data_IF_835252420196
#
_entry.id   IF_835252420196
#
_cell.length_a   1.000
_cell.length_b   1.000
_cell.length_c   1.000
_cell.angle_alpha   90.00
_cell.angle_beta   90.00
_cell.angle_gamma   90.00
#
_symmetry.space_group_name_H-M   'P 1'
#
loop_
_entity.id
_entity.type
_entity.pdbx_description
1 polymer ?
2 water ?
#
# COMPACT_ATOMS: atom_id res chain seq x y z
N UNK A 31 17.86 17.04 15.83
CA UNK A 31 18.32 15.68 16.29
C UNK A 31 18.99 14.90 15.15
N UNK A 32 20.02 14.13 15.50
CA UNK A 32 20.68 13.22 14.56
C UNK A 32 20.85 11.88 15.25
N UNK A 33 19.72 11.30 15.63
CA UNK A 33 19.68 10.09 16.46
C UNK A 33 19.55 8.80 15.64
N UNK A 34 19.18 8.92 14.37
CA UNK A 34 18.87 7.76 13.53
C UNK A 34 17.58 7.08 13.96
N UNK A 35 16.64 7.89 14.46
CA UNK A 35 15.32 7.39 14.83
C UNK A 35 14.20 8.18 14.14
N UNK A 36 14.55 9.22 13.39
CA UNK A 36 13.58 10.13 12.79
C UNK A 36 12.77 9.43 11.70
N UNK A 37 11.54 9.91 11.48
CA UNK A 37 10.70 9.43 10.37
C UNK A 37 11.34 9.77 9.04
N UNK A 38 11.20 8.86 8.06
CA UNK A 38 11.62 9.16 6.70
C UNK A 38 10.40 9.46 5.83
N UNK A 39 10.40 10.64 5.22
CA UNK A 39 9.26 11.11 4.47
C UNK A 39 9.33 10.80 2.97
N UNK A 40 10.26 9.93 2.59
CA UNK A 40 10.31 9.37 1.23
C UNK A 40 10.02 7.85 1.31
N UNK A 41 9.45 7.41 2.43
CA UNK A 41 9.10 6.01 2.67
C UNK A 41 7.60 5.98 2.89
N UNK A 42 6.92 5.25 2.00
CA UNK A 42 5.46 5.20 1.92
C UNK A 42 4.99 3.80 2.28
N UNK A 43 4.08 3.66 3.24
CA UNK A 43 3.65 2.34 3.67
C UNK A 43 2.16 2.18 3.43
N UNK A 44 1.79 1.18 2.62
CA UNK A 44 0.40 1.01 2.18
C UNK A 44 -0.50 0.51 3.30
N UNK A 45 -1.54 1.31 3.57
CA UNK A 45 -2.38 1.16 4.75
C UNK A 45 -3.85 1.00 4.37
N UNK A 46 -4.50 0.03 5.00
CA UNK A 46 -5.90 -0.35 4.77
C UNK A 46 -6.75 -0.05 6.00
N UNK A 47 -7.90 0.59 5.79
CA UNK A 47 -8.77 0.98 6.90
C UNK A 47 -10.16 0.32 6.82
N UNK A 48 -10.19 -0.88 6.24
CA UNK A 48 -11.45 -1.55 5.98
C UNK A 48 -11.84 -2.60 7.03
N UNK A 49 -11.10 -2.66 8.14
CA UNK A 49 -11.37 -3.65 9.20
C UNK A 49 -12.43 -3.11 10.13
N UNK A 50 -13.31 -3.99 10.59
CA UNK A 50 -14.37 -3.54 11.48
C UNK A 50 -14.56 -4.48 12.65
N UNK A 51 -15.25 -3.98 13.67
CA UNK A 51 -15.81 -4.84 14.70
C UNK A 51 -17.34 -4.75 14.73
N UNK A 52 -18.00 -5.81 15.17
CA UNK A 52 -19.44 -5.77 15.41
C UNK A 52 -19.82 -4.53 16.19
N UNK A 53 -19.09 -4.27 17.27
CA UNK A 53 -19.40 -3.16 18.19
C UNK A 53 -19.33 -1.78 17.55
N UNK A 54 -18.26 -1.51 16.81
CA UNK A 54 -18.03 -0.17 16.29
C UNK A 54 -18.67 -0.01 14.90
N UNK A 55 -18.63 -1.07 14.10
CA UNK A 55 -18.98 -0.99 12.68
C UNK A 55 -20.19 -1.83 12.23
N UNK A 56 -20.71 -2.65 13.14
CA UNK A 56 -21.89 -3.48 12.82
C UNK A 56 -21.56 -4.90 12.38
N UNK A 57 -20.30 -5.13 12.01
CA UNK A 57 -19.84 -6.42 11.50
C UNK A 57 -18.32 -6.49 11.72
N UNK A 58 -17.77 -7.70 11.83
CA UNK A 58 -16.33 -7.85 11.80
C UNK A 58 -15.89 -7.77 10.34
N UNK A 59 -16.02 -6.56 9.79
CA UNK A 59 -15.74 -6.31 8.39
C UNK A 59 -14.30 -6.68 8.02
N UNK A 60 -14.16 -7.37 6.89
CA UNK A 60 -12.89 -7.85 6.36
C UNK A 60 -12.23 -9.01 7.12
N UNK A 61 -12.39 -9.06 8.45
CA UNK A 61 -12.01 -10.28 9.18
C UNK A 61 -12.87 -11.45 8.72
N UNK A 62 -14.11 -11.13 8.38
CA UNK A 62 -14.98 -12.03 7.60
C UNK A 62 -14.80 -11.68 6.13
N UNK A 63 -14.72 -12.70 5.27
CA UNK A 63 -14.41 -12.48 3.86
C UNK A 63 -14.82 -13.67 3.02
N UNK A 64 -15.21 -13.39 1.79
CA UNK A 64 -15.54 -14.44 0.84
C UNK A 64 -14.28 -15.20 0.46
N UNK A 65 -14.44 -16.50 0.21
CA UNK A 65 -13.35 -17.26 -0.38
C UNK A 65 -13.53 -17.22 -1.88
N UNK A 66 -12.48 -16.83 -2.62
CA UNK A 66 -12.60 -16.70 -4.07
C UNK A 66 -12.61 -18.07 -4.77
N UNK A 67 -13.50 -18.24 -5.77
CA UNK A 67 -13.46 -19.47 -6.58
C UNK A 67 -12.15 -19.52 -7.36
N UNK A 68 -11.77 -20.73 -7.75
CA UNK A 68 -10.59 -20.93 -8.57
C UNK A 68 -10.94 -20.56 -10.00
N UNK A 69 -10.24 -19.57 -10.58
CA UNK A 69 -10.48 -19.14 -11.97
C UNK A 69 -10.36 -20.27 -12.98
N UNK A 70 -9.56 -21.29 -12.67
CA UNK A 70 -9.37 -22.44 -13.54
C UNK A 70 -10.12 -23.67 -13.05
N UNK A 71 -10.91 -23.51 -12.01
CA UNK A 71 -11.74 -24.60 -11.50
C UNK A 71 -12.99 -24.72 -12.35
N UNK A 72 -13.91 -25.58 -11.93
CA UNK A 72 -15.15 -25.74 -12.70
C UNK A 72 -16.09 -24.54 -12.63
N UNK A 73 -17.20 -24.63 -13.38
CA UNK A 73 -18.37 -23.85 -13.06
C UNK A 73 -19.01 -24.57 -11.88
N UNK A 74 -19.85 -23.86 -11.13
CA UNK A 74 -20.56 -24.49 -10.03
C UNK A 74 -19.71 -24.73 -8.79
N UNK A 75 -18.71 -23.89 -8.55
CA UNK A 75 -17.98 -23.95 -7.29
C UNK A 75 -18.80 -23.29 -6.19
N UNK A 76 -18.76 -23.88 -5.00
CA UNK A 76 -19.33 -23.25 -3.81
C UNK A 76 -18.22 -23.02 -2.80
N UNK A 77 -17.38 -21.99 -3.01
CA UNK A 77 -16.16 -21.84 -2.19
C UNK A 77 -16.43 -21.52 -0.71
N UNK A 78 -17.55 -20.87 -0.43
CA UNK A 78 -17.89 -20.53 0.94
C UNK A 78 -17.27 -19.22 1.39
N UNK A 79 -17.29 -18.99 2.70
CA UNK A 79 -16.77 -17.76 3.25
C UNK A 79 -16.03 -18.07 4.54
N UNK A 80 -15.19 -17.13 4.93
CA UNK A 80 -14.53 -17.13 6.23
C UNK A 80 -15.36 -16.24 7.16
N UNK A 81 -15.80 -16.79 8.32
CA UNK A 81 -16.83 -16.11 9.12
C UNK A 81 -16.35 -14.90 9.93
N UNK A 82 -15.05 -14.76 10.14
CA UNK A 82 -14.54 -13.61 10.91
C UNK A 82 -14.76 -13.76 12.40
N UNK A 83 -14.85 -15.00 12.87
CA UNK A 83 -14.89 -15.31 14.28
C UNK A 83 -13.50 -15.16 14.88
N UNK A 84 -13.42 -15.23 16.19
CA UNK A 84 -12.12 -15.20 16.85
C UNK A 84 -11.21 -16.31 16.32
N UNK A 85 -11.80 -17.47 16.04
CA UNK A 85 -11.05 -18.66 15.63
C UNK A 85 -10.70 -18.65 14.15
N UNK A 86 -11.53 -17.98 13.34
CA UNK A 86 -11.40 -18.06 11.91
C UNK A 86 -11.56 -16.71 11.20
N UNK A 87 -10.41 -16.09 10.92
CA UNK A 87 -10.36 -14.79 10.24
C UNK A 87 -9.71 -14.94 8.84
N UNK A 88 -9.93 -13.95 7.99
CA UNK A 88 -9.50 -13.99 6.60
C UNK A 88 -8.03 -13.57 6.43
N UNK A 89 -7.14 -14.30 7.11
CA UNK A 89 -5.68 -14.08 6.99
C UNK A 89 -5.00 -15.40 7.33
N UNK A 90 -3.84 -15.65 6.73
CA UNK A 90 -3.01 -16.78 7.15
C UNK A 90 -2.20 -16.45 8.42
N UNK A 91 -2.20 -15.16 8.79
CA UNK A 91 -1.57 -14.69 10.02
C UNK A 91 -2.64 -14.18 11.00
N UNK A 92 -2.23 -13.84 12.22
CA UNK A 92 -3.17 -13.38 13.24
C UNK A 92 -2.67 -12.08 13.91
N UNK A 93 -3.47 -11.00 13.83
CA UNK A 93 -3.01 -9.71 14.36
C UNK A 93 -2.78 -9.71 15.86
N UNK A 94 -1.69 -9.09 16.28
CA UNK A 94 -1.46 -8.87 17.70
C UNK A 94 -2.63 -8.11 18.31
N UNK A 95 -3.20 -7.17 17.55
CA UNK A 95 -4.31 -6.34 18.01
C UNK A 95 -5.69 -6.99 17.87
N UNK A 96 -5.73 -8.25 17.42
CA UNK A 96 -6.97 -9.01 17.27
C UNK A 96 -7.84 -8.47 16.13
N UNK A 97 -9.14 -8.80 16.19
CA UNK A 97 -10.08 -8.37 15.15
C UNK A 97 -10.46 -6.90 15.34
N UNK A 98 -9.52 -6.02 15.02
CA UNK A 98 -9.67 -4.62 15.35
C UNK A 98 -10.57 -3.83 14.42
N UNK A 99 -11.12 -2.72 14.92
CA UNK A 99 -11.83 -1.76 14.06
C UNK A 99 -10.88 -0.68 13.57
N UNK A 100 -10.89 -0.43 12.26
CA UNK A 100 -10.17 0.71 11.69
C UNK A 100 -10.80 2.05 12.09
N UNK A 101 -11.97 2.00 12.73
CA UNK A 101 -12.64 3.22 13.22
C UNK A 101 -12.33 3.53 14.68
N UNK A 102 -11.59 2.63 15.36
CA UNK A 102 -11.32 2.72 16.81
C UNK A 102 -10.15 3.66 17.05
N UNK A 103 -10.39 4.82 17.70
CA UNK A 103 -9.31 5.79 17.90
C UNK A 103 -8.12 5.22 18.66
N UNK A 104 -8.37 4.29 19.58
CA UNK A 104 -7.26 3.70 20.31
C UNK A 104 -6.43 2.71 19.45
N UNK A 105 -7.08 2.03 18.50
CA UNK A 105 -6.33 1.25 17.51
C UNK A 105 -5.50 2.18 16.65
N UNK A 106 -6.10 3.28 16.18
CA UNK A 106 -5.37 4.24 15.37
C UNK A 106 -4.12 4.82 16.06
N UNK A 107 -4.23 5.14 17.36
CA UNK A 107 -3.08 5.62 18.11
C UNK A 107 -1.92 4.60 18.12
N UNK A 108 -2.26 3.34 18.38
CA UNK A 108 -1.25 2.27 18.41
C UNK A 108 -0.61 2.09 17.04
N UNK A 109 -1.42 2.17 15.98
CA UNK A 109 -0.88 2.09 14.61
C UNK A 109 0.10 3.21 14.32
N UNK A 110 -0.20 4.43 14.77
CA UNK A 110 0.73 5.54 14.54
C UNK A 110 2.04 5.35 15.30
N UNK A 111 1.93 4.80 16.52
CA UNK A 111 3.13 4.45 17.30
C UNK A 111 3.96 3.39 16.56
N UNK A 112 3.29 2.46 15.90
CA UNK A 112 3.97 1.44 15.09
C UNK A 112 4.70 2.05 13.89
N UNK A 113 4.05 3.02 13.23
CA UNK A 113 4.69 3.79 12.17
C UNK A 113 5.94 4.51 12.65
N UNK A 114 5.86 5.09 13.86
CA UNK A 114 7.02 5.75 14.46
C UNK A 114 8.16 4.75 14.69
N UNK A 115 7.81 3.55 15.15
CA UNK A 115 8.82 2.51 15.41
C UNK A 115 9.51 2.09 14.11
N UNK A 116 8.73 2.05 13.03
CA UNK A 116 9.19 1.61 11.73
C UNK A 116 9.92 2.71 10.95
N UNK A 117 9.82 3.96 11.45
CA UNK A 117 10.39 5.15 10.80
C UNK A 117 9.76 5.45 9.43
N UNK A 118 8.54 4.93 9.23
CA UNK A 118 7.83 5.17 7.98
C UNK A 118 7.02 6.46 8.06
N UNK A 119 7.48 7.50 7.38
CA UNK A 119 6.89 8.84 7.54
C UNK A 119 5.59 9.10 6.81
N UNK A 120 5.27 8.25 5.82
CA UNK A 120 4.05 8.46 5.02
C UNK A 120 3.16 7.21 4.99
N UNK A 121 1.92 7.42 5.43
CA UNK A 121 0.89 6.41 5.41
C UNK A 121 0.11 6.58 4.09
N UNK A 122 0.17 5.57 3.22
CA UNK A 122 -0.48 5.66 1.92
C UNK A 122 -1.83 4.92 1.98
N UNK A 123 -2.87 5.70 2.18
CA UNK A 123 -4.20 5.20 2.52
C UNK A 123 -4.98 4.72 1.32
N UNK A 124 -5.38 3.45 1.35
CA UNK A 124 -6.24 2.87 0.34
C UNK A 124 -7.52 3.68 0.26
N UNK A 125 -7.91 4.04 -0.96
CA UNK A 125 -9.09 4.89 -1.17
C UNK A 125 -9.96 4.28 -2.28
N UNK A 126 -11.13 3.76 -1.87
CA UNK A 126 -12.01 3.01 -2.77
C UNK A 126 -13.25 3.79 -3.24
N UNK A 127 -13.27 5.10 -2.98
CA UNK A 127 -14.41 5.95 -3.35
C UNK A 127 -15.74 5.37 -2.82
N UNK A 128 -15.76 5.12 -1.52
CA UNK A 128 -16.90 4.47 -0.87
C UNK A 128 -18.14 5.38 -0.75
N UNK A 129 -17.93 6.69 -0.81
CA UNK A 129 -19.04 7.65 -0.75
C UNK A 129 -19.98 7.36 0.41
N UNK A 130 -19.44 7.18 1.60
CA UNK A 130 -20.27 7.03 2.78
C UNK A 130 -19.66 7.66 4.01
N UNK A 131 -20.51 8.00 4.96
CA UNK A 131 -20.08 8.77 6.13
C UNK A 131 -19.08 8.02 7.02
N UNK A 132 -19.17 6.69 7.06
CA UNK A 132 -18.27 5.94 7.95
C UNK A 132 -16.82 6.05 7.46
N UNK A 133 -16.62 6.08 6.14
CA UNK A 133 -15.28 6.24 5.58
C UNK A 133 -14.76 7.67 5.73
N UNK A 134 -15.62 8.66 5.50
CA UNK A 134 -15.27 10.04 5.76
C UNK A 134 -14.76 10.21 7.19
N UNK A 135 -15.43 9.56 8.13
CA UNK A 135 -15.04 9.65 9.53
C UNK A 135 -13.66 9.04 9.77
N UNK A 136 -13.44 7.86 9.18
CA UNK A 136 -12.16 7.16 9.31
C UNK A 136 -11.01 8.00 8.75
N UNK A 137 -11.20 8.60 7.59
CA UNK A 137 -10.14 9.43 6.98
C UNK A 137 -9.76 10.61 7.93
N UNK A 138 -10.77 11.23 8.53
CA UNK A 138 -10.52 12.31 9.51
C UNK A 138 -9.76 11.81 10.73
N UNK A 139 -10.17 10.67 11.27
CA UNK A 139 -9.49 10.09 12.45
C UNK A 139 -8.03 9.75 12.14
N UNK A 140 -7.80 9.23 10.95
CA UNK A 140 -6.45 8.83 10.52
C UNK A 140 -5.54 10.05 10.38
N UNK A 141 -6.02 11.05 9.65
CA UNK A 141 -5.28 12.32 9.54
C UNK A 141 -4.91 12.89 10.93
N UNK A 142 -5.90 12.98 11.82
CA UNK A 142 -5.68 13.51 13.17
C UNK A 142 -4.67 12.69 13.98
N UNK A 143 -4.84 11.36 13.97
CA UNK A 143 -3.92 10.46 14.70
C UNK A 143 -2.51 10.52 14.12
N UNK A 144 -2.40 10.54 12.80
CA UNK A 144 -1.10 10.68 12.11
C UNK A 144 -0.38 11.94 12.54
N UNK A 145 -1.11 13.05 12.55
CA UNK A 145 -0.47 14.33 12.83
C UNK A 145 0.11 14.38 14.24
N UNK A 146 -0.53 13.69 15.19
CA UNK A 146 -0.04 13.67 16.58
C UNK A 146 1.36 13.07 16.66
N UNK A 147 1.73 12.29 15.65
CA UNK A 147 3.03 11.63 15.64
C UNK A 147 3.93 12.13 14.50
N UNK A 148 3.52 13.23 13.83
CA UNK A 148 4.24 13.83 12.69
C UNK A 148 4.26 12.92 11.44
N UNK A 149 3.35 11.95 11.41
CA UNK A 149 3.18 11.12 10.22
C UNK A 149 2.38 11.89 9.16
N UNK A 150 2.70 11.65 7.89
CA UNK A 150 1.95 12.24 6.77
C UNK A 150 1.04 11.20 6.09
N UNK A 151 0.00 11.67 5.42
CA UNK A 151 -0.95 10.79 4.76
C UNK A 151 -1.06 11.19 3.29
N UNK A 152 -0.94 10.22 2.39
CA UNK A 152 -1.30 10.42 0.99
C UNK A 152 -2.33 9.34 0.60
N UNK A 153 -2.97 9.50 -0.56
CA UNK A 153 -4.04 8.59 -0.97
C UNK A 153 -3.61 7.65 -2.08
N UNK A 154 -4.04 6.39 -1.94
CA UNK A 154 -3.78 5.36 -2.93
C UNK A 154 -5.12 5.13 -3.64
N UNK A 155 -5.24 5.68 -4.85
CA UNK A 155 -6.53 5.74 -5.55
C UNK A 155 -6.78 4.43 -6.30
N UNK A 156 -7.77 3.68 -5.81
CA UNK A 156 -8.07 2.34 -6.31
C UNK A 156 -8.98 2.36 -7.55
N UNK A 157 -9.06 1.24 -8.28
CA UNK A 157 -9.91 1.19 -9.48
C UNK A 157 -11.40 1.00 -9.14
N UNK A 158 -12.02 2.04 -8.59
CA UNK A 158 -13.46 2.02 -8.27
C UNK A 158 -14.33 1.91 -9.53
N UNK A 159 -15.60 1.50 -9.39
CA UNK A 159 -16.41 1.29 -10.60
C UNK A 159 -16.57 2.54 -11.46
N UNK A 160 -16.43 2.39 -12.79
CA UNK A 160 -16.54 3.50 -13.73
C UNK A 160 -15.44 4.58 -13.56
N UNK A 161 -14.38 4.26 -12.83
CA UNK A 161 -13.26 5.21 -12.72
C UNK A 161 -12.82 5.61 -14.11
N UNK A 162 -12.63 6.91 -14.29
CA UNK A 162 -12.18 7.48 -15.55
C UNK A 162 -11.51 8.79 -15.21
N UNK A 163 -10.88 9.45 -16.18
CA UNK A 163 -10.08 10.63 -15.83
C UNK A 163 -10.93 11.81 -15.33
N UNK A 164 -12.19 11.87 -15.75
CA UNK A 164 -13.08 12.95 -15.31
C UNK A 164 -13.45 12.81 -13.83
N UNK A 165 -14.01 11.66 -13.45
CA UNK A 165 -14.34 11.48 -12.04
C UNK A 165 -13.09 11.36 -11.18
N UNK A 166 -11.97 10.97 -11.77
CA UNK A 166 -10.71 10.99 -11.04
C UNK A 166 -10.34 12.43 -10.71
N UNK A 167 -10.44 13.33 -11.69
CA UNK A 167 -10.18 14.75 -11.43
C UNK A 167 -11.11 15.25 -10.33
N UNK A 168 -12.37 14.89 -10.43
CA UNK A 168 -13.38 15.36 -9.47
C UNK A 168 -13.03 14.92 -8.05
N UNK A 169 -12.58 13.68 -7.94
CA UNK A 169 -12.17 13.11 -6.65
C UNK A 169 -10.87 13.71 -6.12
N UNK A 170 -9.92 13.95 -7.03
CA UNK A 170 -8.68 14.64 -6.67
C UNK A 170 -8.99 16.02 -6.11
N UNK A 171 -9.87 16.74 -6.81
CA UNK A 171 -10.30 18.07 -6.37
C UNK A 171 -10.94 18.00 -4.97
N UNK A 172 -11.85 17.05 -4.77
CA UNK A 172 -12.51 16.88 -3.48
C UNK A 172 -11.50 16.60 -2.37
N UNK A 173 -10.56 15.68 -2.62
CA UNK A 173 -9.54 15.33 -1.61
C UNK A 173 -8.62 16.49 -1.24
N UNK A 174 -8.13 17.19 -2.25
CA UNK A 174 -7.27 18.35 -2.01
C UNK A 174 -8.06 19.47 -1.31
N UNK A 175 -9.28 19.71 -1.76
CA UNK A 175 -10.14 20.72 -1.12
C UNK A 175 -10.46 20.36 0.33
N UNK A 176 -10.82 19.11 0.58
CA UNK A 176 -11.24 18.73 1.93
C UNK A 176 -10.06 18.58 2.88
N UNK A 177 -8.95 18.04 2.40
CA UNK A 177 -7.88 17.63 3.31
C UNK A 177 -6.56 18.40 3.11
N UNK A 178 -6.52 19.24 2.08
CA UNK A 178 -5.26 19.89 1.67
C UNK A 178 -4.67 20.80 2.73
N UNK A 179 -5.51 21.33 3.60
CA UNK A 179 -5.05 22.19 4.70
C UNK A 179 -4.77 21.42 5.99
N UNK A 180 -5.05 20.11 6.01
CA UNK A 180 -4.74 19.30 7.19
C UNK A 180 -3.22 19.21 7.38
N UNK A 181 -2.71 19.43 8.61
CA UNK A 181 -1.25 19.39 8.81
C UNK A 181 -0.59 18.06 8.44
N UNK A 182 -1.36 16.98 8.39
CA UNK A 182 -0.83 15.66 8.05
C UNK A 182 -0.90 15.34 6.53
N UNK A 183 -1.52 16.22 5.75
CA UNK A 183 -1.63 16.05 4.28
C UNK A 183 -0.23 16.08 3.64
N UNK A 184 0.15 15.00 2.97
CA UNK A 184 1.51 14.86 2.43
C UNK A 184 1.77 15.80 1.24
N UNK A 185 2.93 16.46 1.27
CA UNK A 185 3.42 17.21 0.12
C UNK A 185 4.90 16.91 -0.09
N UNK A 186 5.29 16.82 -1.36
CA UNK A 186 6.69 16.71 -1.76
C UNK A 186 7.02 17.97 -2.56
N UNK A 187 7.92 18.79 -2.02
CA UNK A 187 8.28 20.07 -2.64
C UNK A 187 7.01 20.82 -3.04
N UNK A 188 6.06 20.91 -2.11
CA UNK A 188 4.82 21.64 -2.33
C UNK A 188 3.67 20.91 -3.01
N UNK A 189 3.93 19.73 -3.58
CA UNK A 189 2.89 18.98 -4.31
C UNK A 189 2.35 17.79 -3.55
N UNK A 190 1.01 17.58 -3.61
CA UNK A 190 0.45 16.32 -3.10
C UNK A 190 0.94 15.18 -3.98
N UNK A 191 0.80 13.96 -3.49
CA UNK A 191 1.17 12.78 -4.26
C UNK A 191 0.05 11.74 -4.19
N UNK A 192 -0.26 11.14 -5.33
CA UNK A 192 -1.22 10.03 -5.39
C UNK A 192 -0.58 8.82 -6.05
N UNK A 193 -0.82 7.65 -5.46
CA UNK A 193 -0.54 6.38 -6.10
C UNK A 193 -1.79 5.97 -6.83
N UNK A 194 -1.65 5.55 -8.08
CA UNK A 194 -2.82 5.16 -8.86
C UNK A 194 -2.73 3.68 -9.21
N UNK A 195 -3.53 2.87 -8.51
CA UNK A 195 -3.53 1.43 -8.75
C UNK A 195 -4.23 1.09 -10.06
N UNK A 196 -3.68 0.12 -10.78
CA UNK A 196 -4.24 -0.30 -12.06
C UNK A 196 -4.42 0.85 -13.04
N UNK A 197 -3.47 1.79 -13.06
CA UNK A 197 -3.49 2.92 -13.99
C UNK A 197 -3.50 2.44 -15.45
N UNK A 198 -2.88 1.29 -15.69
CA UNK A 198 -2.72 0.76 -17.06
C UNK A 198 -4.09 0.40 -17.71
N UNK A 199 -5.14 0.32 -16.90
CA UNK A 199 -6.50 0.04 -17.38
C UNK A 199 -7.19 1.26 -18.00
N UNK A 200 -6.56 2.41 -17.90
CA UNK A 200 -7.05 3.65 -18.55
C UNK A 200 -6.06 4.01 -19.66
N UNK A 201 -6.60 4.24 -20.87
CA UNK A 201 -5.79 4.57 -22.05
C UNK A 201 -4.94 5.82 -21.87
N UNK A 202 -3.72 5.81 -22.43
CA UNK A 202 -2.90 7.03 -22.36
C UNK A 202 -3.58 8.25 -22.97
N UNK A 203 -4.40 8.07 -24.01
CA UNK A 203 -5.13 9.22 -24.59
C UNK A 203 -6.10 9.84 -23.58
N UNK A 204 -6.64 9.05 -22.66
CA UNK A 204 -7.46 9.61 -21.57
C UNK A 204 -6.60 10.30 -20.50
N UNK A 205 -5.55 9.61 -20.06
CA UNK A 205 -4.61 10.21 -19.09
C UNK A 205 -4.04 11.55 -19.56
N UNK A 206 -3.73 11.66 -20.84
CA UNK A 206 -3.20 12.91 -21.42
C UNK A 206 -4.05 14.12 -21.08
N UNK A 207 -5.37 13.95 -21.09
CA UNK A 207 -6.32 15.03 -20.86
C UNK A 207 -6.20 15.57 -19.43
N UNK A 208 -5.81 14.68 -18.52
CA UNK A 208 -5.68 15.01 -17.10
C UNK A 208 -4.24 15.42 -16.77
N UNK A 209 -3.27 14.76 -17.39
CA UNK A 209 -1.88 14.82 -16.93
C UNK A 209 -0.88 15.57 -17.81
N UNK A 210 -1.23 15.82 -19.07
CA UNK A 210 -0.39 16.68 -19.90
C UNK A 210 -0.67 18.14 -19.53
N UNK A 211 0.39 18.99 -19.51
CA UNK A 211 0.17 20.44 -19.31
C UNK A 211 -0.83 21.04 -20.30
N UNK A 212 -0.97 20.45 -21.48
CA UNK A 212 -1.97 20.90 -22.47
C UNK A 212 -3.29 20.11 -22.49
N UNK A 213 -3.44 19.16 -21.56
CA UNK A 213 -4.64 18.35 -21.47
C UNK A 213 -5.93 19.14 -21.26
N UNK A 214 -7.01 18.69 -21.90
CA UNK A 214 -8.29 19.41 -21.86
C UNK A 214 -8.88 19.56 -20.44
N UNK A 215 -8.56 18.63 -19.53
CA UNK A 215 -8.95 18.79 -18.12
C UNK A 215 -7.71 18.74 -17.21
N UNK A 216 -6.62 19.34 -17.67
CA UNK A 216 -5.35 19.18 -16.96
C UNK A 216 -5.40 19.61 -15.48
N UNK A 217 -4.65 18.90 -14.64
CA UNK A 217 -4.37 19.41 -13.30
C UNK A 217 -3.04 20.15 -13.23
N UNK A 218 -2.23 20.05 -14.27
CA UNK A 218 -0.93 20.73 -14.29
C UNK A 218 -1.13 22.24 -14.22
N UNK A 219 -0.31 22.91 -13.40
CA UNK A 219 -0.39 24.36 -13.21
C UNK A 219 -1.72 24.86 -12.61
N UNK A 220 -2.46 23.97 -11.94
CA UNK A 220 -3.69 24.35 -11.26
C UNK A 220 -3.50 24.15 -9.75
N UNK A 221 -4.50 24.56 -8.97
CA UNK A 221 -4.50 24.30 -7.51
C UNK A 221 -4.51 22.82 -7.16
N UNK A 222 -4.80 21.98 -8.16
CA UNK A 222 -4.99 20.53 -7.97
C UNK A 222 -3.89 19.66 -8.54
N UNK A 223 -2.79 20.30 -8.94
CA UNK A 223 -1.63 19.60 -9.45
C UNK A 223 -1.08 18.67 -8.37
N UNK A 224 -0.50 17.55 -8.78
CA UNK A 224 0.01 16.53 -7.84
C UNK A 224 1.01 15.63 -8.56
N UNK A 225 1.89 14.99 -7.79
CA UNK A 225 2.72 13.96 -8.36
C UNK A 225 1.83 12.74 -8.54
N UNK A 226 1.73 12.25 -9.78
CA UNK A 226 0.90 11.09 -10.07
C UNK A 226 1.78 9.89 -10.34
N UNK A 227 1.64 8.87 -9.49
CA UNK A 227 2.53 7.72 -9.50
C UNK A 227 1.72 6.50 -9.96
N UNK A 228 1.99 6.02 -11.17
CA UNK A 228 1.16 4.96 -11.79
C UNK A 228 1.73 3.59 -11.50
N UNK A 229 0.92 2.55 -11.66
CA UNK A 229 1.39 1.19 -11.34
C UNK A 229 2.07 0.58 -12.57
N UNK A 230 3.40 0.47 -12.51
CA UNK A 230 4.14 -0.21 -13.55
C UNK A 230 3.99 -1.73 -13.39
N UNK A 231 3.34 -2.40 -14.34
CA UNK A 231 3.11 -3.83 -14.26
C UNK A 231 4.10 -4.66 -15.12
N UNK A 232 3.90 -4.60 -16.44
CA UNK A 232 4.54 -5.51 -17.39
C UNK A 232 5.87 -5.00 -18.02
N UNK A 233 6.19 -5.47 -19.23
CA UNK A 233 7.51 -5.22 -19.82
C UNK A 233 7.73 -3.75 -20.21
N UNK A 234 9.01 -3.32 -20.25
CA UNK A 234 9.34 -1.96 -20.65
C UNK A 234 8.83 -1.61 -22.04
N UNK A 235 8.75 -2.61 -22.94
CA UNK A 235 8.22 -2.36 -24.30
C UNK A 235 6.86 -1.68 -24.26
N UNK A 236 6.04 -2.10 -23.30
CA UNK A 236 4.68 -1.62 -23.09
C UNK A 236 4.65 -0.46 -22.09
N UNK A 237 5.39 -0.60 -20.99
CA UNK A 237 5.25 0.35 -19.88
C UNK A 237 5.95 1.68 -20.11
N UNK A 238 7.10 1.68 -20.79
CA UNK A 238 7.81 2.93 -21.06
C UNK A 238 6.96 3.94 -21.88
N UNK A 239 6.44 3.52 -23.06
CA UNK A 239 5.63 4.50 -23.80
C UNK A 239 4.34 4.90 -23.05
N UNK A 240 3.78 3.96 -22.28
CA UNK A 240 2.58 4.24 -21.50
C UNK A 240 2.83 5.37 -20.51
N UNK A 241 3.89 5.20 -19.71
CA UNK A 241 4.25 6.19 -18.72
C UNK A 241 4.51 7.56 -19.34
N UNK A 242 5.22 7.58 -20.48
CA UNK A 242 5.51 8.85 -21.17
C UNK A 242 4.26 9.49 -21.77
N UNK A 243 3.49 8.68 -22.51
CA UNK A 243 2.31 9.19 -23.24
C UNK A 243 1.15 9.54 -22.32
N UNK A 244 1.12 8.92 -21.15
CA UNK A 244 0.08 9.20 -20.16
C UNK A 244 0.49 10.36 -19.26
N UNK A 245 1.75 10.75 -19.35
CA UNK A 245 2.28 11.88 -18.55
C UNK A 245 2.26 11.64 -17.02
N UNK A 246 2.45 10.40 -16.60
CA UNK A 246 2.67 10.13 -15.17
C UNK A 246 3.96 10.75 -14.69
N UNK A 247 3.97 11.20 -13.43
CA UNK A 247 5.20 11.73 -12.85
C UNK A 247 6.16 10.65 -12.38
N UNK A 248 5.65 9.44 -12.25
CA UNK A 248 6.49 8.36 -11.75
C UNK A 248 5.71 7.07 -11.71
N UNK A 249 6.30 6.05 -11.09
CA UNK A 249 5.68 4.73 -11.08
C UNK A 249 6.11 3.93 -9.87
N UNK A 250 5.23 3.02 -9.46
CA UNK A 250 5.50 2.07 -8.38
C UNK A 250 5.07 0.69 -8.86
N UNK A 251 5.36 -0.34 -8.07
CA UNK A 251 5.17 -1.71 -8.54
C UNK A 251 4.18 -2.52 -7.71
N UNK A 252 3.90 -2.04 -6.50
CA UNK A 252 2.97 -2.66 -5.52
C UNK A 252 3.24 -4.08 -5.01
N UNK A 253 3.27 -5.07 -5.90
CA UNK A 253 3.18 -6.47 -5.47
C UNK A 253 4.34 -6.91 -4.58
N UNK A 254 3.99 -7.51 -3.45
CA UNK A 254 4.97 -7.94 -2.45
C UNK A 254 5.68 -9.23 -2.87
N UNK A 255 5.03 -10.01 -3.74
CA UNK A 255 5.56 -11.31 -4.19
C UNK A 255 6.49 -11.15 -5.39
N UNK A 256 7.78 -11.43 -5.18
CA UNK A 256 8.77 -11.24 -6.24
C UNK A 256 8.40 -12.10 -7.43
N UNK A 257 8.52 -11.52 -8.63
CA UNK A 257 8.28 -12.27 -9.85
C UNK A 257 6.84 -12.30 -10.32
N UNK A 258 5.91 -11.74 -9.54
CA UNK A 258 4.50 -11.73 -9.92
C UNK A 258 4.25 -10.97 -11.23
N UNK A 259 4.98 -9.87 -11.40
CA UNK A 259 5.01 -9.10 -12.65
C UNK A 259 6.46 -8.70 -12.92
N UNK A 260 6.72 -8.23 -14.15
CA UNK A 260 8.02 -7.63 -14.48
C UNK A 260 8.40 -6.55 -13.45
N UNK A 261 7.45 -5.66 -13.15
CA UNK A 261 7.72 -4.58 -12.19
C UNK A 261 8.09 -5.06 -10.80
N UNK A 262 7.52 -6.19 -10.37
CA UNK A 262 7.78 -6.76 -9.04
C UNK A 262 8.86 -7.85 -9.02
N UNK A 263 9.72 -7.81 -10.03
CA UNK A 263 10.91 -8.66 -10.12
C UNK A 263 12.13 -7.78 -9.84
N UNK A 264 12.66 -7.82 -8.59
CA UNK A 264 13.65 -6.83 -8.15
C UNK A 264 14.92 -6.73 -8.98
N UNK A 265 15.26 -7.79 -9.72
CA UNK A 265 16.44 -7.72 -10.60
C UNK A 265 16.25 -6.74 -11.76
N UNK A 266 15.01 -6.32 -12.00
CA UNK A 266 14.70 -5.30 -13.02
C UNK A 266 14.83 -3.87 -12.51
N UNK A 267 15.03 -3.70 -11.20
CA UNK A 267 14.97 -2.37 -10.63
C UNK A 267 16.08 -1.40 -11.02
N UNK A 268 17.32 -1.89 -11.11
CA UNK A 268 18.42 -1.05 -11.63
C UNK A 268 18.07 -0.42 -13.00
N UNK A 269 17.59 -1.26 -13.93
CA UNK A 269 17.27 -0.81 -15.29
C UNK A 269 16.05 0.12 -15.27
N UNK A 270 15.08 -0.18 -14.40
CA UNK A 270 13.89 0.66 -14.27
C UNK A 270 14.23 2.06 -13.74
N UNK A 271 15.14 2.11 -12.77
CA UNK A 271 15.62 3.38 -12.20
C UNK A 271 16.40 4.16 -13.25
N UNK A 272 17.23 3.46 -14.04
CA UNK A 272 18.03 4.12 -15.09
C UNK A 272 17.10 4.86 -16.06
N UNK A 273 16.07 4.15 -16.53
CA UNK A 273 15.08 4.74 -17.43
C UNK A 273 14.33 5.89 -16.76
N UNK A 274 13.93 5.71 -15.50
CA UNK A 274 13.25 6.78 -14.75
C UNK A 274 14.08 8.06 -14.70
N UNK A 275 15.37 7.93 -14.39
CA UNK A 275 16.23 9.10 -14.26
C UNK A 275 16.44 9.77 -15.62
N UNK A 276 16.57 8.95 -16.67
CA UNK A 276 16.73 9.45 -18.05
C UNK A 276 15.50 10.23 -18.50
N UNK A 277 14.34 9.88 -17.94
CA UNK A 277 13.09 10.47 -18.40
C UNK A 277 12.39 11.39 -17.43
N UNK A 278 13.11 11.79 -16.38
CA UNK A 278 12.60 12.72 -15.37
C UNK A 278 11.43 12.14 -14.60
N UNK A 279 11.40 10.82 -14.41
CA UNK A 279 10.29 10.18 -13.69
C UNK A 279 10.76 9.70 -12.31
N UNK A 280 9.82 9.58 -11.39
CA UNK A 280 10.13 9.14 -10.03
C UNK A 280 9.78 7.66 -9.85
N UNK A 281 10.78 6.83 -9.56
CA UNK A 281 10.56 5.39 -9.36
C UNK A 281 10.46 5.10 -7.86
N UNK A 282 9.35 4.49 -7.45
CA UNK A 282 9.11 4.15 -6.04
C UNK A 282 8.83 2.64 -5.96
N UNK A 283 9.89 1.81 -6.05
CA UNK A 283 9.66 0.36 -5.96
C UNK A 283 8.95 -0.01 -4.66
N UNK A 284 8.13 -1.05 -4.71
CA UNK A 284 7.42 -1.55 -3.55
C UNK A 284 8.11 -2.81 -3.04
N UNK A 285 8.39 -2.82 -1.74
CA UNK A 285 9.04 -3.94 -1.07
C UNK A 285 8.07 -4.52 -0.05
N UNK A 286 8.13 -5.83 0.15
CA UNK A 286 7.28 -6.53 1.12
C UNK A 286 8.01 -7.66 1.84
N UNK A 287 7.49 -8.06 3.02
CA UNK A 287 8.14 -9.07 3.86
C UNK A 287 7.82 -10.50 3.46
N UNK A 288 6.87 -10.67 2.54
CA UNK A 288 6.43 -11.98 2.12
C UNK A 288 5.05 -11.90 1.49
N UNK A 289 4.50 -13.04 1.10
CA UNK A 289 3.17 -13.07 0.51
C UNK A 289 2.50 -14.42 0.74
N UNK A 290 1.24 -14.40 1.19
CA UNK A 290 0.40 -15.62 1.20
C UNK A 290 -1.06 -15.22 1.40
N UNK A 291 -1.91 -15.61 0.46
CA UNK A 291 -3.34 -15.28 0.54
C UNK A 291 -4.24 -16.51 0.42
N UNK A 292 -3.69 -17.68 0.78
CA UNK A 292 -4.42 -18.92 0.53
C UNK A 292 -5.65 -19.17 1.40
N UNK A 293 -5.80 -18.42 2.50
CA UNK A 293 -7.06 -18.50 3.25
C UNK A 293 -8.24 -18.02 2.38
N UNK A 294 -8.05 -16.89 1.68
CA UNK A 294 -9.09 -16.35 0.80
C UNK A 294 -9.00 -16.83 -0.66
N UNK A 295 -7.83 -17.32 -1.06
CA UNK A 295 -7.61 -17.84 -2.42
C UNK A 295 -6.85 -19.17 -2.33
N UNK A 296 -7.54 -20.27 -1.94
CA UNK A 296 -6.79 -21.52 -1.64
C UNK A 296 -6.04 -22.13 -2.82
N UNK A 297 -6.42 -21.73 -4.03
CA UNK A 297 -5.85 -22.22 -5.27
C UNK A 297 -4.61 -21.41 -5.68
N UNK A 298 -4.29 -20.36 -4.93
CA UNK A 298 -3.26 -19.40 -5.34
C UNK A 298 -1.88 -19.64 -4.71
N UNK A 299 -1.55 -20.91 -4.42
CA UNK A 299 -0.30 -21.23 -3.72
C UNK A 299 1.00 -20.86 -4.43
N UNK A 300 0.96 -20.71 -5.76
CA UNK A 300 2.16 -20.41 -6.52
C UNK A 300 2.76 -19.04 -6.20
N UNK A 301 1.93 -18.14 -5.67
CA UNK A 301 2.35 -16.80 -5.35
C UNK A 301 2.90 -16.68 -3.92
N UNK A 302 2.84 -17.77 -3.16
CA UNK A 302 3.40 -17.78 -1.79
C UNK A 302 4.88 -17.45 -1.80
N UNK A 303 5.27 -16.49 -0.98
CA UNK A 303 6.70 -16.22 -0.74
C UNK A 303 6.93 -16.28 0.76
N UNK A 304 7.85 -17.15 1.18
CA UNK A 304 8.04 -17.42 2.62
C UNK A 304 8.89 -16.32 3.27
N UNK A 305 8.57 -15.96 4.51
CA UNK A 305 9.28 -14.84 5.16
C UNK A 305 10.71 -15.19 5.57
N UNK A 306 10.94 -16.49 5.83
CA UNK A 306 12.20 -17.02 6.39
C UNK A 306 12.91 -16.11 7.38
N UNK A 307 12.23 -15.85 8.49
CA UNK A 307 12.77 -15.06 9.61
C UNK A 307 13.27 -13.66 9.22
N UNK A 308 12.69 -13.11 8.14
CA UNK A 308 13.00 -11.75 7.67
C UNK A 308 13.95 -11.66 6.48
N UNK A 309 14.55 -12.78 6.08
CA UNK A 309 15.54 -12.74 4.98
C UNK A 309 14.91 -12.30 3.67
N UNK A 310 13.66 -12.69 3.42
CA UNK A 310 12.95 -12.27 2.21
C UNK A 310 12.80 -10.75 2.18
N UNK A 311 12.32 -10.18 3.29
CA UNK A 311 12.19 -8.73 3.45
C UNK A 311 13.52 -8.03 3.20
N UNK A 312 14.56 -8.52 3.88
CA UNK A 312 15.92 -7.96 3.72
C UNK A 312 16.36 -7.96 2.26
N UNK A 313 16.15 -9.08 1.58
CA UNK A 313 16.62 -9.21 0.19
C UNK A 313 15.96 -8.19 -0.72
N UNK A 314 14.64 -8.06 -0.57
CA UNK A 314 13.86 -7.13 -1.36
C UNK A 314 14.19 -5.66 -1.06
N UNK A 315 14.30 -5.31 0.22
CA UNK A 315 14.62 -3.94 0.61
C UNK A 315 16.04 -3.57 0.11
N UNK A 316 16.97 -4.53 0.24
CA UNK A 316 18.34 -4.37 -0.26
C UNK A 316 18.36 -4.05 -1.76
N UNK A 317 17.58 -4.78 -2.55
CA UNK A 317 17.48 -4.52 -3.99
C UNK A 317 16.95 -3.12 -4.30
N UNK A 318 15.96 -2.67 -3.53
CA UNK A 318 15.42 -1.31 -3.72
C UNK A 318 16.50 -0.27 -3.45
N UNK A 319 17.20 -0.41 -2.33
CA UNK A 319 18.20 0.57 -1.96
C UNK A 319 19.34 0.56 -2.98
N UNK A 320 19.76 -0.64 -3.36
CA UNK A 320 20.82 -0.80 -4.37
C UNK A 320 20.51 -0.20 -5.73
N UNK A 321 19.24 -0.17 -6.12
CA UNK A 321 18.84 0.41 -7.40
C UNK A 321 19.05 1.93 -7.43
N UNK A 322 19.30 2.54 -6.26
CA UNK A 322 19.57 3.96 -6.19
C UNK A 322 18.36 4.86 -6.30
N UNK A 323 17.19 4.38 -5.89
CA UNK A 323 15.96 5.17 -5.93
C UNK A 323 15.92 6.22 -4.80
N UNK A 324 15.03 7.20 -4.96
CA UNK A 324 14.87 8.37 -4.08
C UNK A 324 13.70 8.20 -3.11
N UNK A 325 12.92 7.14 -3.31
CA UNK A 325 11.73 6.86 -2.49
C UNK A 325 11.42 5.37 -2.58
N UNK A 326 10.82 4.81 -1.52
CA UNK A 326 10.49 3.38 -1.47
C UNK A 326 9.09 3.25 -0.88
N UNK A 327 8.31 2.29 -1.40
CA UNK A 327 6.99 2.00 -0.86
C UNK A 327 7.00 0.58 -0.25
N UNK A 328 6.17 0.40 0.76
CA UNK A 328 6.15 -0.85 1.51
C UNK A 328 4.75 -1.46 1.42
N UNK A 329 4.72 -2.66 0.86
CA UNK A 329 3.51 -3.46 0.76
C UNK A 329 3.62 -4.62 1.77
N UNK A 330 2.98 -4.52 2.94
CA UNK A 330 2.03 -3.45 3.30
C UNK A 330 2.12 -3.25 4.81
N UNK A 331 1.47 -2.22 5.33
CA UNK A 331 1.29 -2.17 6.79
C UNK A 331 0.39 -3.33 7.24
N UNK A 332 -0.78 -3.45 6.59
CA UNK A 332 -1.86 -4.28 7.16
C UNK A 332 -2.83 -4.83 6.12
N UNK A 333 -2.30 -5.31 4.98
CA UNK A 333 -3.11 -6.11 4.08
C UNK A 333 -3.00 -7.56 4.56
N UNK A 334 -3.78 -7.87 5.59
CA UNK A 334 -3.76 -9.16 6.25
C UNK A 334 -4.24 -10.29 5.32
N UNK A 335 -5.12 -9.99 4.36
CA UNK A 335 -5.56 -11.00 3.42
C UNK A 335 -4.39 -11.51 2.57
N UNK A 336 -3.45 -10.61 2.27
CA UNK A 336 -2.37 -10.97 1.36
C UNK A 336 -1.12 -11.47 2.04
N UNK A 337 -1.11 -11.41 3.38
CA UNK A 337 0.01 -11.91 4.17
C UNK A 337 1.27 -11.08 3.94
N UNK A 338 1.09 -9.82 3.53
CA UNK A 338 2.22 -8.93 3.23
C UNK A 338 2.47 -7.94 4.38
N UNK A 339 1.69 -8.05 5.45
CA UNK A 339 1.69 -7.04 6.51
C UNK A 339 3.01 -7.00 7.31
N UNK A 340 3.47 -5.79 7.65
CA UNK A 340 4.52 -5.64 8.68
C UNK A 340 3.94 -5.38 10.09
N UNK A 341 2.62 -5.16 10.16
CA UNK A 341 1.97 -4.97 11.45
C UNK A 341 2.22 -6.21 12.33
N UNK A 342 2.46 -6.01 13.66
CA UNK A 342 2.74 -7.16 14.52
C UNK A 342 1.66 -8.24 14.47
N UNK A 343 2.11 -9.49 14.37
CA UNK A 343 1.28 -10.68 14.38
C UNK A 343 1.77 -11.60 15.49
N UNK A 344 0.87 -12.46 15.98
CA UNK A 344 1.19 -13.33 17.12
C UNK A 344 0.91 -14.78 16.80
N UNK A 345 1.56 -15.73 17.52
CA UNK A 345 1.21 -17.12 17.28
C UNK A 345 -0.22 -17.35 17.71
N UNK A 346 -0.95 -18.17 16.96
CA UNK A 346 -2.34 -18.48 17.30
C UNK A 346 -2.74 -19.79 16.67
N UNK A 347 -3.25 -20.71 17.49
CA UNK A 347 -3.80 -21.94 16.98
C UNK A 347 -5.21 -22.03 17.53
N UNK A 348 -6.18 -22.12 16.64
CA UNK A 348 -7.56 -22.27 17.07
C UNK A 348 -7.98 -23.66 16.65
N UNK A 349 -9.21 -24.03 17.02
CA UNK A 349 -9.81 -25.28 16.55
C UNK A 349 -10.01 -25.27 15.03
N UNK A 350 -10.10 -24.07 14.47
CA UNK A 350 -10.41 -23.92 13.05
C UNK A 350 -9.19 -23.87 12.15
N UNK A 351 -8.10 -23.31 12.66
CA UNK A 351 -6.93 -23.04 11.81
C UNK A 351 -5.68 -22.83 12.64
N UNK A 352 -4.55 -23.32 12.15
CA UNK A 352 -3.26 -23.00 12.75
C UNK A 352 -2.63 -21.91 11.91
N UNK A 353 -2.48 -20.72 12.51
CA UNK A 353 -1.97 -19.56 11.77
C UNK A 353 -0.46 -19.60 11.63
N UNK A 354 0.02 -18.94 10.59
CA UNK A 354 1.42 -18.60 10.48
C UNK A 354 1.72 -17.50 11.47
N UNK A 355 3.00 -17.33 11.79
CA UNK A 355 3.40 -16.26 12.68
C UNK A 355 4.82 -15.86 12.32
N UNK A 356 5.46 -15.02 13.13
CA UNK A 356 6.77 -14.48 12.78
C UNK A 356 7.96 -15.39 13.15
N UNK A 357 7.66 -16.65 13.47
CA UNK A 357 8.67 -17.73 13.51
C UNK A 357 9.63 -17.49 14.67
N UNK A 358 10.93 -17.33 14.37
CA UNK A 358 11.90 -17.06 15.43
C UNK A 358 11.98 -15.59 15.84
N UNK A 359 11.15 -14.74 15.23
CA UNK A 359 11.18 -13.31 15.47
C UNK A 359 10.02 -12.85 16.36
N UNK A 360 10.22 -11.74 17.07
CA UNK A 360 9.18 -11.18 17.95
C UNK A 360 8.07 -10.54 17.09
N UNK A 361 6.86 -10.36 17.66
CA UNK A 361 5.78 -9.71 16.90
C UNK A 361 6.15 -8.36 16.24
N UNK A 362 7.00 -7.55 16.88
CA UNK A 362 7.31 -6.26 16.28
C UNK A 362 8.55 -6.28 15.37
N UNK A 363 9.02 -7.48 15.04
CA UNK A 363 10.25 -7.62 14.22
C UNK A 363 10.21 -6.86 12.89
N UNK A 364 9.10 -6.94 12.18
CA UNK A 364 9.01 -6.30 10.87
C UNK A 364 8.96 -4.77 10.98
N UNK A 365 8.49 -4.26 12.12
CA UNK A 365 8.55 -2.81 12.35
C UNK A 365 9.98 -2.40 12.60
N UNK A 366 10.67 -3.07 13.52
CA UNK A 366 12.06 -2.68 13.83
C UNK A 366 12.99 -2.98 12.65
N UNK A 367 12.71 -4.04 11.90
CA UNK A 367 13.51 -4.33 10.68
C UNK A 367 13.30 -3.24 9.62
N UNK A 368 12.06 -2.75 9.51
CA UNK A 368 11.79 -1.60 8.63
C UNK A 368 12.63 -0.39 9.03
N UNK A 369 12.70 -0.10 10.33
CA UNK A 369 13.51 1.01 10.83
C UNK A 369 14.98 0.84 10.44
N UNK A 370 15.47 -0.39 10.54
CA UNK A 370 16.83 -0.72 10.14
C UNK A 370 17.06 -0.39 8.65
N UNK A 371 16.15 -0.82 7.78
CA UNK A 371 16.28 -0.56 6.35
C UNK A 371 16.10 0.92 5.99
N UNK A 372 15.20 1.61 6.68
CA UNK A 372 15.06 3.06 6.52
C UNK A 372 16.40 3.73 6.81
N UNK A 373 17.07 3.28 7.87
CA UNK A 373 18.43 3.78 8.18
C UNK A 373 19.44 3.58 7.06
N UNK A 374 19.50 2.37 6.50
CA UNK A 374 20.39 2.08 5.36
C UNK A 374 20.03 2.90 4.13
N UNK A 375 18.73 3.03 3.85
CA UNK A 375 18.22 3.87 2.76
C UNK A 375 18.68 5.32 2.91
N UNK A 376 18.59 5.83 4.13
CA UNK A 376 18.91 7.24 4.40
C UNK A 376 20.39 7.47 4.27
N UNK A 377 21.14 6.47 4.69
CA UNK A 377 22.58 6.46 4.63
C UNK A 377 23.14 6.62 3.21
N UNK A 378 22.50 5.99 2.23
CA UNK A 378 23.00 6.07 0.85
C UNK A 378 22.20 7.01 -0.05
N UNK A 379 21.17 7.66 0.52
CA UNK A 379 20.18 8.44 -0.23
C UNK A 379 20.82 9.50 -1.13
#
# INVERSE_FOLDING_TARGET
>A
MMIFFLSLSLESCSKEDDNNPSNSENNGGNNNLGTELDYDTFCFYYDWYGSEAIDGQYRHWAHAIAPDPNGGSGQNPGTIPGTQESIASNFYPQLGRYSSSDPNILTKHMDMFVMARTGVLALTWWNEQDETEAKRIGLILDAADKKKIKVCFHLEPYPSRNVQNLRENIVKLITRYGNHPAFYRKDGKPLFFIYDSYLIEPSEWEKLLSPGGSITIRNTAYDALMIGLWTSSPTVQRPFILNAHFDGFYTYFAATGFTYGSTPTNWVSMQKWAKENGKIFIPSVGPGYIDTRIRPWNGSVIRTRTDGQYYDAMYRKAIEAGVSAISITSFNEWHEGSQIEPAVPYTSSEFTYLDYENREPDYYLTRTAYWVGKFRESKQ
#
